data_IF_332596664057
#
_entry.id   IF_332596664057
#
_cell.length_a   1.000
_cell.length_b   1.000
_cell.length_c   1.000
_cell.angle_alpha   90.00
_cell.angle_beta   90.00
_cell.angle_gamma   90.00
#
_symmetry.space_group_name_H-M   'P 1'
#
loop_
_entity.id
_entity.type
_entity.pdbx_description
1 polymer ?
#
# COMPACT_ATOMS: atom_id res chain seq x y z
N UNK A 1 20.36 -9.77 -24.78
CA UNK A 1 19.16 -10.08 -24.73
C UNK A 1 18.65 -8.93 -22.96
N UNK A 2 18.07 -8.45 -23.37
CA UNK A 2 17.71 -6.94 -22.16
C UNK A 2 16.62 -7.56 -21.30
N UNK A 3 17.09 -7.68 -19.91
CA UNK A 3 16.20 -8.21 -19.06
C UNK A 3 14.89 -6.52 -18.76
N UNK A 4 14.15 -6.56 -19.48
CA UNK A 4 13.52 -5.48 -18.73
C UNK A 4 12.13 -5.44 -18.27
N UNK A 5 11.62 -6.60 -17.81
CA UNK A 5 10.57 -6.79 -17.15
C UNK A 5 10.14 -6.76 -15.79
N UNK A 6 11.43 -6.84 -14.89
CA UNK A 6 10.99 -7.05 -13.63
C UNK A 6 11.48 -5.13 -13.45
N UNK A 7 11.85 -4.54 -13.66
CA UNK A 7 11.79 -3.25 -13.98
C UNK A 7 10.37 -2.43 -12.97
N UNK A 8 9.69 -2.65 -14.41
CA UNK A 8 8.24 -1.73 -14.24
C UNK A 8 7.70 -2.04 -13.42
N UNK A 9 6.83 -3.15 -12.84
CA UNK A 9 5.99 -3.47 -11.48
C UNK A 9 6.56 -2.55 -10.49
N UNK A 10 7.56 -2.60 -9.57
CA UNK A 10 8.07 -1.51 -8.72
C UNK A 10 8.38 0.03 -9.12
N UNK A 11 8.67 0.65 -10.16
CA UNK A 11 8.78 1.73 -10.24
C UNK A 11 7.74 2.47 -10.76
N UNK A 12 6.45 1.55 -11.57
CA UNK A 12 5.42 2.22 -11.21
C UNK A 12 4.51 2.26 -10.09
N UNK A 13 4.18 1.28 -9.44
CA UNK A 13 4.13 1.92 -7.89
C UNK A 13 4.61 2.95 -6.99
N UNK A 14 6.53 3.21 -7.18
CA UNK A 14 6.91 3.99 -6.88
C UNK A 14 6.48 5.42 -7.32
N UNK A 15 6.17 5.70 -8.50
CA UNK A 15 5.88 6.30 -9.08
C UNK A 15 4.16 7.00 -8.50
N UNK A 16 3.58 5.76 -8.73
CA UNK A 16 1.42 5.74 -8.22
C UNK A 16 2.21 6.45 -6.76
N UNK A 17 2.54 6.11 -5.84
CA UNK A 17 2.62 6.60 -4.51
C UNK A 17 3.10 8.07 -4.09
N UNK A 18 3.88 8.49 -4.94
CA UNK A 18 4.71 9.54 -4.93
C UNK A 18 3.64 10.25 -5.61
N UNK A 19 2.54 10.51 -6.73
CA UNK A 19 2.00 10.89 -7.37
C UNK A 19 0.84 11.29 -6.72
N UNK A 20 0.21 10.16 -5.66
CA UNK A 20 -0.83 10.14 -5.03
C UNK A 20 -0.44 11.26 -4.19
N UNK A 21 0.49 11.36 -3.67
CA UNK A 21 0.78 11.94 -2.58
C UNK A 21 0.83 13.48 -2.89
N UNK A 22 0.87 14.32 -3.50
CA UNK A 22 0.69 15.25 -4.73
C UNK A 22 -0.19 15.37 -5.34
N UNK A 23 -1.29 14.59 -5.14
CA UNK A 23 -2.55 14.87 -5.54
C UNK A 23 -3.61 16.20 -5.07
N UNK A 24 -3.70 17.20 -6.02
CA UNK A 24 -4.85 18.44 -5.76
C UNK A 24 -6.13 17.99 -5.21
N UNK A 25 -5.99 16.98 -3.91
CA UNK A 25 -7.25 16.38 -3.49
C UNK A 25 -7.62 16.85 -1.91
N UNK A 26 -8.38 16.26 -1.51
CA UNK A 26 -8.96 16.23 0.08
C UNK A 26 -8.05 15.21 0.55
N UNK A 27 -7.87 15.67 1.88
CA UNK A 27 -6.92 14.21 2.96
C UNK A 27 -6.91 12.91 2.71
N UNK A 28 -8.76 12.83 3.17
CA UNK A 28 -9.44 11.25 2.64
C UNK A 28 -9.36 10.78 1.17
N UNK A 29 -9.49 11.50 -0.04
CA UNK A 29 -8.66 11.01 -1.04
C UNK A 29 -7.96 10.47 -1.50
N UNK A 30 -7.12 11.71 -0.92
CA UNK A 30 -5.36 11.23 -0.86
C UNK A 30 -4.70 9.77 0.14
N UNK A 31 -5.27 9.64 1.43
CA UNK A 31 -5.55 8.34 1.86
C UNK A 31 -6.09 7.11 0.92
N UNK A 32 -7.14 7.40 0.40
CA UNK A 32 -8.09 6.59 -0.32
C UNK A 32 -7.17 6.06 -1.10
N UNK A 33 -6.46 7.14 -1.48
CA UNK A 33 -5.50 6.18 -3.49
C UNK A 33 -4.82 5.81 -2.59
N UNK A 34 -3.82 6.22 -1.78
CA UNK A 34 -2.76 5.36 -1.20
C UNK A 34 -2.96 4.06 -0.38
N UNK A 35 -4.30 3.87 0.30
CA UNK A 35 -5.29 2.36 0.28
C UNK A 35 -4.83 1.68 -0.84
N UNK A 36 -5.30 2.06 -2.22
CA UNK A 36 -5.81 1.16 -3.34
C UNK A 36 -4.63 0.84 -4.19
N UNK A 37 -3.30 2.08 -3.46
CA UNK A 37 -2.06 1.51 -4.50
C UNK A 37 -1.27 0.81 -3.59
N UNK A 38 -1.72 0.52 -2.38
CA UNK A 38 -0.85 -0.62 -1.54
C UNK A 38 -1.48 -1.99 -1.79
N UNK A 39 -2.97 -1.70 -1.95
CA UNK A 39 -3.46 -3.55 -2.04
C UNK A 39 -3.48 -4.08 -3.61
N UNK A 40 -2.76 -2.89 -4.48
CA UNK A 40 -2.32 -3.45 -5.90
C UNK A 40 -0.66 -4.10 -6.13
N UNK A 41 -0.14 -3.33 -5.06
CA UNK A 41 1.37 -3.50 -4.53
C UNK A 41 1.56 -4.51 -4.20
N UNK A 42 1.12 -4.94 -3.02
CA UNK A 42 0.96 -6.05 -2.01
C UNK A 42 0.54 -7.41 -2.79
N UNK A 43 -1.02 -7.30 -3.67
CA UNK A 43 -1.21 -8.72 -4.51
C UNK A 43 -0.06 -8.60 -5.85
N UNK A 44 0.72 -7.69 -6.37
CA UNK A 44 1.62 -7.76 -7.11
C UNK A 44 3.16 -8.73 -6.68
N UNK A 45 3.41 -7.92 -5.65
CA UNK A 45 4.67 -8.82 -5.09
C UNK A 45 4.12 -9.91 -4.14
N UNK A 46 3.03 -10.17 -3.76
CA UNK A 46 2.78 -11.32 -3.42
C UNK A 46 2.90 -12.77 -4.59
N UNK A 47 2.68 -12.18 -5.71
CA UNK A 47 2.52 -13.32 -6.89
C UNK A 47 3.97 -13.02 -7.48
N UNK A 48 4.29 -12.00 -7.59
CA UNK A 48 5.65 -11.70 -8.41
C UNK A 48 7.08 -10.82 -7.74
N UNK A 49 7.61 -11.85 -7.11
CA UNK A 49 9.06 -11.57 -6.19
C UNK A 49 9.58 -9.97 -6.69
N UNK A 50 9.70 -9.09 -5.81
CA UNK A 50 10.71 -8.01 -6.67
C UNK A 50 11.94 -8.63 -6.24
N UNK A 51 13.04 -7.68 -6.46
CA UNK A 51 14.12 -7.87 -6.43
C UNK A 51 14.24 -7.61 -4.80
N UNK A 52 15.47 -7.92 -3.83
CA UNK A 52 15.91 -8.23 -2.80
C UNK A 52 16.09 -6.48 -2.15
N UNK A 53 16.21 -5.36 -2.72
CA UNK A 53 16.66 -4.30 -2.04
C UNK A 53 15.39 -3.65 -3.18
N UNK A 54 14.60 -3.98 -3.84
CA UNK A 54 13.40 -3.04 -4.18
C UNK A 54 12.43 -1.92 -3.41
N UNK A 55 12.71 -0.62 -3.31
CA UNK A 55 11.19 -0.20 -2.89
C UNK A 55 10.43 0.75 -3.68
N UNK A 56 9.32 1.36 -2.86
CA UNK A 56 8.56 2.03 -3.41
C UNK A 56 8.33 2.81 -2.50
N UNK A 57 8.30 4.09 -2.76
CA UNK A 57 8.00 5.11 -1.77
C UNK A 57 9.04 4.80 -0.27
N UNK A 58 10.07 4.26 -0.26
CA UNK A 58 10.62 3.91 0.64
C UNK A 58 10.45 2.96 1.61
N UNK A 59 8.88 2.00 1.32
CA UNK A 59 8.58 0.96 1.83
C UNK A 59 9.20 -0.29 1.22
N UNK A 60 10.01 -1.23 1.61
CA UNK A 60 10.70 -2.23 0.94
C UNK A 60 9.16 -2.85 0.18
N UNK A 61 10.08 -3.36 -1.25
CA UNK A 61 8.76 -3.93 -1.77
C UNK A 61 8.51 -5.90 -1.62
N UNK A 62 8.42 -5.90 -0.11
CA UNK A 62 8.02 -7.31 0.37
C UNK A 62 6.43 -7.32 0.62
N UNK A 63 5.87 -8.92 0.81
CA UNK A 63 4.72 -8.80 1.04
C UNK A 63 4.26 -8.72 3.03
N UNK A 64 5.71 -8.26 3.68
CA UNK A 64 5.74 -8.08 5.13
C UNK A 64 5.71 -6.70 4.97
N UNK A 65 6.53 -5.71 4.58
CA UNK A 65 6.70 -4.78 4.57
C UNK A 65 5.36 -3.56 3.91
N UNK A 66 4.84 -4.22 3.10
CA UNK A 66 3.57 -3.65 2.34
C UNK A 66 2.62 -4.37 3.49
N UNK A 67 2.49 -5.05 4.00
CA UNK A 67 1.04 -5.45 4.79
C UNK A 67 1.60 -4.42 5.80
N UNK A 68 2.15 -3.79 6.87
CA UNK A 68 2.36 -2.97 7.60
C UNK A 68 2.02 -1.35 6.68
N UNK A 69 2.60 -1.50 5.88
CA UNK A 69 2.24 0.17 5.23
C UNK A 69 0.60 0.35 4.90
N UNK A 70 -0.19 -1.16 4.05
CA UNK A 70 -1.22 -1.19 4.03
C UNK A 70 -2.41 -1.18 5.39
N UNK A 71 -1.82 -1.31 6.97
CA UNK A 71 -2.19 -1.25 8.06
C UNK A 71 -1.88 -0.10 8.40
N UNK A 72 -1.48 0.54 8.22
CA UNK A 72 -0.95 2.12 8.53
C UNK A 72 -2.42 2.93 7.68
N UNK A 73 -1.89 2.43 6.40
CA UNK A 73 -2.77 3.65 5.18
C UNK A 73 -4.60 3.40 5.82
N UNK A 74 -4.83 2.25 6.11
CA UNK A 74 -6.09 1.76 6.21
C UNK A 74 -6.97 2.26 7.56
N UNK A 75 -5.60 2.63 8.98
CA UNK A 75 -6.24 3.43 9.82
C UNK A 75 -6.08 4.97 9.54
N UNK A 76 -5.08 5.11 8.77
CA UNK A 76 -5.01 6.68 8.67
C UNK A 76 -6.21 7.31 7.66
N UNK A 77 -6.83 6.39 7.18
CA UNK A 77 -8.08 6.58 5.97
C UNK A 77 -9.09 6.62 7.43
N UNK A 78 -9.09 5.50 8.28
CA UNK A 78 -9.86 5.52 8.98
C UNK A 78 -10.36 6.81 9.85
N UNK A 79 -9.21 6.93 10.00
CA UNK A 79 -9.45 8.35 11.23
C UNK A 79 -9.97 9.81 10.51
N UNK A 80 -9.71 9.52 8.91
CA UNK A 80 -10.31 10.68 8.03
C UNK A 80 -11.62 10.29 7.74
N UNK A 81 -12.47 9.15 8.03
CA UNK A 81 -13.28 9.04 7.47
C UNK A 81 -14.81 9.58 8.93
N UNK A 82 -15.78 10.17 8.29
CA UNK A 82 -16.98 10.60 9.73
C UNK A 82 -17.82 9.30 9.91
N UNK A 83 -18.25 8.86 8.79
CA UNK A 83 -19.13 7.91 8.89
C UNK A 83 -18.74 6.78 9.44
N UNK A 84 -19.34 6.03 11.11
CA UNK A 84 -19.01 5.41 12.11
C UNK A 84 -18.95 4.04 11.40
N UNK A 85 -19.68 4.09 10.38
CA UNK A 85 -19.67 1.93 9.73
C UNK A 85 -18.25 2.12 8.95
N UNK A 86 -18.48 2.58 8.16
CA UNK A 86 -17.53 2.83 6.78
C UNK A 86 -15.94 3.04 8.21
N UNK A 87 -15.93 3.46 8.61
CA UNK A 87 -14.70 3.48 9.68
C UNK A 87 -14.43 2.54 10.63
N UNK A 88 -15.56 1.75 10.70
CA UNK A 88 -15.23 0.44 11.45
C UNK A 88 -15.09 -0.77 10.43
N UNK A 89 -15.59 -0.76 8.99
CA UNK A 89 -14.77 -1.25 8.13
C UNK A 89 -13.31 -1.26 7.97
N UNK A 90 -12.95 -0.09 7.70
CA UNK A 90 -11.64 0.14 7.02
C UNK A 90 -10.24 -0.42 8.76
N UNK A 91 -10.86 -0.41 10.26
CA UNK A 91 -10.66 -0.46 10.97
C UNK A 91 -10.19 -2.15 10.82
N UNK A 92 -11.38 -2.97 10.57
CA UNK A 92 -11.50 -4.44 9.95
C UNK A 92 -10.61 -4.72 9.09
N UNK A 93 -10.06 -3.85 8.39
CA UNK A 93 -9.18 -4.24 6.79
C UNK A 93 -7.81 -4.18 7.86
N UNK A 94 -7.75 -3.04 8.65
CA UNK A 94 -6.72 -2.94 8.96
C UNK A 94 -6.30 -3.86 9.78
N UNK A 95 -6.50 -4.52 10.62
CA UNK A 95 -6.84 -5.83 11.27
C UNK A 95 -6.27 -7.25 10.54
N UNK A 96 -6.89 -7.44 9.50
CA UNK A 96 -6.93 -8.65 8.72
C UNK A 96 -5.71 -8.33 7.68
N UNK A 97 -5.37 -7.15 7.40
CA UNK A 97 -3.69 -7.04 7.17
C UNK A 97 -2.71 -7.23 7.92
N UNK A 98 -2.86 -7.04 8.99
CA UNK A 98 -1.80 -6.98 9.98
C UNK A 98 -0.67 -8.65 9.81
N UNK A 99 0.63 -8.18 9.90
CA UNK A 99 1.67 -9.51 10.05
C UNK A 99 1.15 -10.10 11.41
N UNK A 100 0.90 -11.67 11.41
CA UNK A 100 0.86 -12.18 12.72
C UNK A 100 2.17 -12.84 12.62
N UNK A 101 2.75 -12.44 13.49
CA UNK A 101 3.71 -13.52 13.66
C UNK A 101 3.51 -14.44 15.12
N UNK A 102 3.20 -15.73 14.56
CA UNK A 102 3.56 -16.63 15.88
C UNK A 102 4.34 -16.71 16.42
N UNK A 103 4.28 -16.22 17.65
CA UNK A 103 5.61 -16.61 18.98
C UNK A 103 5.05 -17.77 19.33
#
# INVERSE_FOLDING_TARGET
ELSVHAGAGHADFDRALRDGDRLDAGPSQRAAFRVRVLEQALSHFGANPAPRDATIAGIRATPRDLRVALEDAYRGLAALTPDPDERARLVDKANAVRPWSLL
#
